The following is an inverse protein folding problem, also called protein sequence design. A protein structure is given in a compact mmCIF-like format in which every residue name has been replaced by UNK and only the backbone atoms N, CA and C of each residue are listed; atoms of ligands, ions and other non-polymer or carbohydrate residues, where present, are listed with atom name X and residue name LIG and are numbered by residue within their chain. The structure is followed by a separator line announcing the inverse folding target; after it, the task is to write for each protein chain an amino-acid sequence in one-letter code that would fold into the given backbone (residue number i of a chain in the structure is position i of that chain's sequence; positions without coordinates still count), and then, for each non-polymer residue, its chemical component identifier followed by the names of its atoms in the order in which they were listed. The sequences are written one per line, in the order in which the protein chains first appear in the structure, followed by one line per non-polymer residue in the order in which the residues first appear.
data_IF_966097960284
#
_entry.id   IF_966097960284
#
_cell.length_a   1.000
_cell.length_b   1.000
_cell.length_c   1.000
_cell.angle_alpha   90.00
_cell.angle_beta   90.00
_cell.angle_gamma   90.00
#
_symmetry.space_group_name_H-M   'P 1'
#
loop_
_entity.id
_entity.type
_entity.pdbx_description
1 polymer ?
#
# COMPACT_ATOMS: atom_id res chain seq x y z
N UNK A 1 -40.29 19.60 -10.70
CA UNK A 1 -39.30 17.90 -10.44
C UNK A 1 -37.79 18.35 -10.20
N UNK A 2 -36.98 18.09 -9.51
CA UNK A 2 -35.38 18.02 -9.36
C UNK A 2 -35.17 16.73 -9.87
N UNK A 3 -34.51 16.77 -10.40
CA UNK A 3 -33.86 15.76 -11.23
C UNK A 3 -32.44 15.39 -10.13
N UNK A 4 -32.40 13.88 -9.45
CA UNK A 4 -31.74 13.03 -9.01
C UNK A 4 -30.37 13.73 -9.82
N UNK A 5 -29.21 13.99 -8.93
CA UNK A 5 -27.75 13.94 -9.33
C UNK A 5 -27.58 12.41 -9.70
N UNK A 6 -26.64 12.36 -10.87
CA UNK A 6 -26.14 11.03 -10.88
C UNK A 6 -25.77 9.97 -9.66
N UNK A 7 -25.05 11.11 -9.16
CA UNK A 7 -23.82 10.62 -7.90
C UNK A 7 -25.10 10.09 -6.56
N UNK A 8 -26.46 11.15 -6.50
CA UNK A 8 -27.32 10.53 -5.66
C UNK A 8 -28.34 8.91 -5.41
N UNK A 9 -27.96 8.73 -7.35
CA UNK A 9 -28.80 7.20 -7.58
C UNK A 9 -28.80 5.91 -6.41
N UNK A 10 -30.03 6.04 -5.91
CA UNK A 10 -30.01 4.93 -4.51
C UNK A 10 -29.02 3.19 -4.93
N UNK A 11 -28.52 3.01 -6.07
CA UNK A 11 -27.93 2.17 -6.59
C UNK A 11 -26.14 2.37 -6.82
N UNK A 12 -25.56 3.37 -6.56
CA UNK A 12 -24.78 3.77 -6.68
C UNK A 12 -23.90 4.24 -4.99
N UNK A 13 -25.41 5.03 -4.12
CA UNK A 13 -25.01 4.79 -2.92
C UNK A 13 -24.75 3.26 -2.37
N UNK A 14 -25.56 2.12 -2.79
CA UNK A 14 -25.76 0.73 -2.27
C UNK A 14 -24.14 0.03 -2.95
N UNK A 15 -23.55 0.34 -4.11
CA UNK A 15 -22.47 -0.02 -4.39
C UNK A 15 -20.84 0.44 -3.99
N UNK A 16 -21.17 1.90 -3.34
CA UNK A 16 -20.10 2.38 -2.81
C UNK A 16 -19.91 1.92 -0.70
N UNK A 17 -21.26 1.73 -0.45
CA UNK A 17 -21.60 0.92 1.04
C UNK A 17 -20.91 -0.27 0.94
N UNK A 18 -21.40 -1.15 0.02
CA UNK A 18 -20.86 -2.55 0.08
C UNK A 18 -19.59 -2.82 -0.21
N UNK A 19 -18.69 -1.76 -1.06
CA UNK A 19 -17.25 -1.41 -0.76
C UNK A 19 -16.32 -0.97 0.17
N UNK A 20 -17.24 -0.55 0.88
CA UNK A 20 -16.77 -0.03 2.26
C UNK A 20 -17.00 -1.26 3.04
N UNK A 21 -18.01 -1.59 3.08
CA UNK A 21 -18.46 -3.31 4.13
C UNK A 21 -17.14 -4.11 3.91
N UNK A 22 -17.04 -4.42 2.32
CA UNK A 22 -15.70 -5.52 2.08
C UNK A 22 -14.25 -4.69 2.78
N UNK A 23 -13.89 -3.62 2.42
CA UNK A 23 -12.55 -2.93 2.75
C UNK A 23 -12.34 -3.23 4.57
N UNK A 24 -13.47 -3.11 5.37
CA UNK A 24 -13.68 -2.87 6.31
C UNK A 24 -13.31 -4.76 6.98
N UNK A 25 -14.18 -5.14 6.08
CA UNK A 25 -13.98 -6.82 6.56
C UNK A 25 -12.28 -7.17 5.54
N UNK A 26 -12.08 -6.91 5.06
CA UNK A 26 -10.60 -7.26 4.79
C UNK A 26 -9.46 -6.64 5.42
N UNK A 27 -9.67 -5.27 6.02
CA UNK A 27 -9.15 -4.78 7.40
C UNK A 27 -9.12 -5.78 8.45
N UNK A 28 -10.25 -6.37 8.94
CA UNK A 28 -10.31 -7.02 9.93
C UNK A 28 -9.64 -8.22 9.93
N UNK A 29 -9.88 -9.03 9.21
CA UNK A 29 -8.76 -10.17 8.32
C UNK A 29 -7.61 -10.20 8.37
N UNK A 30 -7.11 -9.46 7.82
CA UNK A 30 -5.48 -8.67 7.55
C UNK A 30 -5.25 -8.27 9.23
N UNK A 31 -5.93 -7.63 10.19
CA UNK A 31 -5.48 -7.25 10.95
C UNK A 31 -5.60 -8.75 12.55
N UNK A 32 -6.41 -9.43 12.05
CA UNK A 32 -6.29 -10.74 12.79
C UNK A 32 -5.16 -11.95 12.66
N UNK A 33 -5.07 -11.89 11.21
CA UNK A 33 -3.61 -12.55 10.73
C UNK A 33 -2.43 -11.58 11.10
N UNK A 34 -2.09 -10.62 11.51
CA UNK A 34 -1.30 -9.94 11.88
C UNK A 34 -1.06 -10.42 13.07
N UNK A 35 -1.88 -9.79 14.07
CA UNK A 35 -1.61 -10.78 15.43
C UNK A 35 -1.33 -11.84 15.84
N UNK A 36 -1.70 -13.08 14.99
CA UNK A 36 -1.63 -14.63 14.68
C UNK A 36 -0.32 -14.55 14.88
N UNK A 37 0.33 -13.82 13.64
CA UNK A 37 1.76 -14.50 13.18
C UNK A 37 2.83 -14.36 13.84
N UNK A 38 3.98 -15.37 13.50
CA UNK A 38 5.07 -15.84 14.57
C UNK A 38 5.76 -14.23 14.75
N UNK A 39 5.82 -13.62 13.66
CA UNK A 39 7.33 -12.53 13.31
C UNK A 39 6.48 -11.52 12.56
N UNK A 40 7.02 -10.56 12.82
CA UNK A 40 6.91 -9.03 12.13
C UNK A 40 6.73 -9.36 10.64
N UNK A 41 8.05 -10.17 10.06
CA UNK A 41 8.41 -10.59 8.64
C UNK A 41 7.37 -11.52 8.38
N UNK A 42 6.72 -12.64 8.83
CA UNK A 42 5.98 -13.18 8.51
C UNK A 42 4.23 -12.86 8.35
N UNK A 43 3.96 -11.79 9.38
CA UNK A 43 2.78 -10.38 9.34
C UNK A 43 2.88 -9.90 7.79
N UNK A 44 4.35 -9.33 8.18
CA UNK A 44 4.45 -8.19 6.50
C UNK A 44 4.33 -9.20 5.11
N UNK A 45 4.48 -10.48 5.06
CA UNK A 45 4.11 -11.27 4.18
C UNK A 45 2.83 -11.74 3.97
N UNK A 46 2.52 -11.64 5.06
CA UNK A 46 0.72 -12.35 5.15
C UNK A 46 -0.45 -11.64 4.50
N UNK A 47 0.47 -10.52 5.24
CA UNK A 47 -0.41 -9.24 4.91
C UNK A 47 -0.88 -8.10 3.03
N UNK A 48 0.85 -8.61 2.53
CA UNK A 48 0.70 -8.79 1.09
C UNK A 48 0.11 -9.48 0.81
N UNK A 49 0.24 -10.81 0.57
CA UNK A 49 -0.48 -11.96 0.31
C UNK A 49 -1.89 -11.55 -0.08
N UNK A 50 -2.73 -10.93 1.34
CA UNK A 50 -4.24 -11.22 1.35
C UNK A 50 -4.57 -9.57 0.53
N UNK A 51 -4.09 -8.73 0.44
CA UNK A 51 -4.15 -7.64 0.02
C UNK A 51 -4.24 -7.79 -1.56
N UNK A 52 -3.52 -8.42 -2.04
CA UNK A 52 -3.07 -8.91 -3.67
C UNK A 52 -4.07 -9.63 -3.64
N UNK A 53 -4.86 -11.09 -3.11
CA UNK A 53 -5.76 -11.95 -3.45
C UNK A 53 -6.83 -10.99 -3.73
N UNK A 54 -7.04 -9.91 -2.77
CA UNK A 54 -8.92 -9.24 -1.81
C UNK A 54 -8.88 -7.99 -3.15
N UNK A 55 -7.59 -7.85 -3.68
CA UNK A 55 -8.32 -6.38 -4.48
C UNK A 55 -7.14 -6.61 -6.15
N UNK A 56 -8.41 -6.64 -7.07
CA UNK A 56 -7.66 -7.00 -8.25
C UNK A 56 -7.04 -6.04 -8.82
N UNK A 57 -7.50 -4.49 -8.42
CA UNK A 57 -6.77 -3.14 -8.85
C UNK A 57 -5.22 -3.10 -8.78
N UNK A 58 -5.04 -4.06 -7.29
CA UNK A 58 -3.73 -3.90 -7.09
C UNK A 58 -2.72 -4.98 -7.94
N UNK A 59 -2.39 -4.03 -9.03
CA UNK A 59 -1.82 -5.43 -9.69
C UNK A 59 -0.60 -5.21 -8.97
N UNK A 60 0.29 -5.01 -8.50
CA UNK A 60 1.55 -5.65 -8.10
C UNK A 60 1.82 -4.79 -6.25
N UNK A 61 2.31 -5.76 -5.69
CA UNK A 61 2.48 -5.16 -4.21
C UNK A 61 4.13 -5.70 -3.59
N UNK A 62 4.72 -4.97 -3.31
CA UNK A 62 6.25 -5.23 -2.75
C UNK A 62 5.85 -4.37 -1.24
N UNK A 63 6.70 -5.27 -0.49
CA UNK A 63 7.13 -4.87 1.22
C UNK A 63 8.52 -4.79 0.63
N UNK A 64 9.28 -3.54 1.47
CA UNK A 64 10.85 -3.11 1.55
C UNK A 64 10.69 -3.40 3.41
N UNK A 65 12.21 -3.55 3.59
CA UNK A 65 12.29 -3.39 4.80
C UNK A 65 13.58 -2.44 4.86
N UNK A 66 14.17 -1.83 5.71
CA UNK A 66 14.73 -1.00 5.94
C UNK A 66 16.26 -1.81 6.65
N UNK A 67 17.07 -1.72 5.70
CA UNK A 67 18.43 -2.78 5.91
C UNK A 67 19.59 -1.17 5.91
N UNK A 68 19.96 -0.92 7.15
CA UNK A 68 21.25 0.06 6.83
C UNK A 68 20.62 1.51 6.16
N UNK A 69 21.53 1.54 5.18
CA UNK A 69 20.83 3.08 4.34
C UNK A 69 20.27 2.84 2.92
N UNK A 70 19.68 1.55 3.30
CA UNK A 70 18.76 0.66 1.62
C UNK A 70 17.83 0.35 2.32
N UNK A 71 16.64 0.31 1.08
CA UNK A 71 15.49 -0.69 1.38
C UNK A 71 15.26 -1.97 0.93
N UNK A 72 15.30 -2.95 1.12
CA UNK A 72 15.49 -4.08 0.47
C UNK A 72 14.48 -4.84 0.38
N UNK A 73 13.85 -5.13 -0.59
CA UNK A 73 12.98 -6.08 -0.99
C UNK A 73 12.94 -7.56 -0.07
N UNK A 74 11.72 -7.45 0.65
CA UNK A 74 11.40 -8.73 1.41
C UNK A 74 10.28 -9.36 1.17
N UNK A 75 9.51 -9.16 0.40
CA UNK A 75 8.34 -9.49 -0.35
C UNK A 75 7.67 -9.24 -1.42
N UNK A 76 7.73 -9.60 -2.87
CA UNK A 76 7.36 -8.91 -3.76
C UNK A 76 6.13 -9.82 -4.83
N UNK A 77 4.52 -9.38 -5.21
CA UNK A 77 3.80 -9.97 -5.69
C UNK A 77 3.62 -9.98 -7.17
N UNK A 78 4.06 -9.96 -8.08
CA UNK A 78 3.94 -9.10 -9.71
C UNK A 78 4.26 -8.00 -9.55
N UNK A 79 4.88 -7.87 -9.34
CA UNK A 79 6.12 -6.68 -9.36
C UNK A 79 6.94 -6.82 -11.09
N UNK A 80 6.92 -5.65 -11.80
CA UNK A 80 7.38 -5.71 -12.82
C UNK A 80 9.05 -5.21 -12.48
N UNK A 81 9.79 -6.36 -13.09
CA UNK A 81 11.26 -5.76 -12.61
C UNK A 81 12.08 -4.94 -12.38
N UNK A 82 12.62 -4.46 -11.27
CA UNK A 82 13.02 -3.61 -10.93
C UNK A 82 14.15 -3.87 -9.87
N UNK A 83 15.07 -2.93 -9.18
CA UNK A 83 15.85 -3.16 -8.52
C UNK A 83 15.54 -3.97 -6.59
N UNK A 84 16.30 -4.62 -6.17
CA UNK A 84 15.77 -5.57 -4.98
C UNK A 84 16.38 -4.68 -3.63
N UNK A 85 16.88 -4.07 -3.74
CA UNK A 85 17.27 -2.61 -3.13
C UNK A 85 17.29 -1.43 -3.88
N UNK A 86 17.11 -0.43 -2.42
CA UNK A 86 16.80 1.27 -2.94
C UNK A 86 17.15 1.72 -2.08
N UNK A 87 17.74 2.68 -2.52
CA UNK A 87 18.57 3.54 -1.25
C UNK A 87 17.74 4.48 -0.48
N UNK A 88 17.24 4.74 0.99
CA UNK A 88 16.83 5.09 1.20
C UNK A 88 17.19 6.43 1.97
N UNK A 89 18.21 7.41 1.36
CA UNK A 89 18.84 8.85 1.12
C UNK A 89 18.18 9.86 1.04
N UNK A 90 17.40 9.43 -0.99
CA UNK A 90 16.70 10.10 -1.66
C UNK A 90 16.06 9.11 -3.13
N UNK A 91 15.46 9.66 -3.43
CA UNK A 91 14.50 9.22 -4.87
C UNK A 91 13.32 9.03 -4.74
N UNK A 92 11.87 8.84 -5.41
CA UNK A 92 10.88 8.78 -5.21
C UNK A 92 10.11 8.44 -4.08
N UNK A 93 10.73 6.67 -4.07
CA UNK A 93 10.31 5.60 -3.29
C UNK A 93 11.30 6.01 -1.60
N UNK A 94 12.26 6.47 -1.58
CA UNK A 94 12.76 7.33 0.11
C UNK A 94 11.92 8.62 0.17
N UNK A 95 11.47 8.93 -0.33
CA UNK A 95 10.63 10.60 -0.79
C UNK A 95 9.32 10.14 0.52
N UNK A 96 8.69 9.10 -0.17
CA UNK A 96 7.56 8.52 0.43
C UNK A 96 7.51 7.80 1.76
N UNK A 97 8.67 7.12 1.73
CA UNK A 97 9.12 6.47 2.95
C UNK A 97 9.05 7.58 4.08
N UNK A 98 9.51 8.64 3.79
CA UNK A 98 9.63 9.47 4.73
C UNK A 98 8.91 9.99 5.21
N UNK A 99 7.83 10.35 4.51
CA UNK A 99 6.43 10.89 4.54
C UNK A 99 5.99 10.07 5.90
N UNK A 100 5.23 11.02 6.44
CA UNK A 100 4.38 10.82 7.69
C UNK A 100 2.42 9.87 7.45
N UNK A 101 2.35 9.89 6.07
CA UNK A 101 1.29 9.14 5.53
C UNK A 101 1.37 8.60 4.27
N UNK A 102 0.74 7.81 3.67
CA UNK A 102 0.87 7.67 2.40
C UNK A 102 0.56 7.99 1.22
N UNK A 103 1.98 8.01 0.28
CA UNK A 103 1.98 9.07 -0.46
C UNK A 103 1.21 8.25 -1.66
N UNK A 104 0.35 8.96 -2.57
CA UNK A 104 -0.38 8.61 -4.12
C UNK A 104 0.21 9.05 -5.18
N UNK A 105 0.75 8.44 -6.50
CA UNK A 105 1.38 9.11 -7.73
C UNK A 105 -0.04 8.97 -8.18
N UNK A 106 -0.78 9.27 -8.70
CA UNK A 106 -1.83 9.19 -10.04
C UNK A 106 -1.29 8.90 -11.74
N UNK A 107 -0.65 9.13 -12.00
CA UNK A 107 0.03 8.92 -13.27
C UNK A 107 2.04 8.91 -13.10
N UNK A 108 2.35 7.45 -12.49
CA UNK A 108 3.54 7.14 -13.03
C UNK A 108 4.23 7.41 -14.22
N UNK A 109 3.49 7.70 -15.53
CA UNK A 109 4.13 7.88 -16.14
C UNK A 109 3.97 9.04 -16.61
N UNK A 110 4.24 10.22 -16.16
CA UNK A 110 4.46 11.35 -16.02
C UNK A 110 5.29 11.90 -15.45
N UNK A 111 5.83 10.83 -14.11
CA UNK A 111 6.87 10.95 -13.69
C UNK A 111 8.30 9.96 -13.52
N UNK A 112 9.02 10.88 -14.22
CA UNK A 112 10.20 10.04 -14.93
C UNK A 112 10.85 9.04 -13.74
N UNK A 113 11.02 10.26 -12.92
CA UNK A 113 11.87 9.26 -11.29
C UNK A 113 11.19 7.97 -11.10
N UNK A 114 10.37 7.68 -11.16
CA UNK A 114 9.92 6.25 -10.76
C UNK A 114 10.51 5.27 -11.84
N UNK A 115 10.90 5.36 -13.04
CA UNK A 115 11.04 4.55 -13.64
C UNK A 115 12.87 3.62 -13.13
N UNK A 116 13.29 4.58 -12.21
CA UNK A 116 14.82 4.00 -11.35
C UNK A 116 14.09 3.05 -10.72
N UNK A 117 12.50 2.66 -10.43
CA UNK A 117 12.78 1.79 -9.20
C UNK A 117 11.33 1.12 -9.58
N UNK A 118 11.56 0.63 -11.16
CA UNK A 118 11.11 0.01 -12.34
C UNK A 118 9.11 0.22 -12.74
N UNK A 119 8.53 1.77 -12.08
CA UNK A 119 7.59 1.64 -12.67
C UNK A 119 7.59 3.02 -13.95
N UNK A 120 7.01 2.00 -14.57
CA UNK A 120 6.73 3.69 -16.13
C UNK A 120 5.61 3.58 -16.23
N UNK A 121 3.95 3.16 -15.71
CA UNK A 121 2.88 3.65 -16.41
C UNK A 121 2.01 2.74 -15.07
N UNK A 122 1.07 3.67 -15.05
CA UNK A 122 -0.30 3.55 -13.89
C UNK A 122 0.07 4.46 -12.92
N UNK A 123 -0.53 3.63 -12.32
CA UNK A 123 -0.73 4.36 -10.55
C UNK A 123 -0.03 3.90 -9.21
N UNK A 124 1.00 4.54 -8.61
CA UNK A 124 1.36 3.93 -6.95
C UNK A 124 0.74 4.45 -5.63
N UNK A 125 0.88 3.48 -4.93
CA UNK A 125 0.70 4.53 -3.32
C UNK A 125 1.99 3.39 -2.20
N UNK A 126 2.56 4.31 -1.75
CA UNK A 126 3.60 3.86 -0.44
C UNK A 126 3.49 4.47 0.69
N UNK A 127 3.09 3.44 1.59
CA UNK A 127 3.00 3.85 2.55
C UNK A 127 3.99 3.24 3.68
N UNK A 128 4.84 4.17 4.59
CA UNK A 128 5.30 3.74 5.39
C UNK A 128 4.97 2.94 6.74
N UNK A 129 5.85 2.48 6.87
CA UNK A 129 5.44 1.39 8.51
C UNK A 129 6.85 2.02 9.39
N UNK A 130 6.11 2.59 10.43
CA UNK A 130 7.09 3.75 11.07
C UNK A 130 6.78 2.51 12.33
N UNK A 131 7.82 2.54 13.42
CA UNK A 131 7.61 2.45 15.30
C UNK A 131 8.04 3.57 15.92
N UNK A 132 8.31 3.75 17.15
CA UNK A 132 8.87 4.68 17.93
C UNK A 132 10.57 5.18 17.45
N UNK A 133 11.17 3.77 17.14
CA UNK A 133 12.69 3.76 17.00
C UNK A 133 12.99 4.39 15.21
N UNK A 134 12.00 4.84 14.71
CA UNK A 134 11.59 5.26 13.05
C UNK A 134 11.19 4.41 11.97
N UNK A 135 11.94 4.45 10.61
CA UNK A 135 10.87 3.53 9.35
C UNK A 135 11.60 2.59 9.87
N UNK A 136 10.26 1.40 9.64
CA UNK A 136 10.59 -0.26 9.63
C UNK A 136 10.50 -0.83 8.28
N UNK A 137 9.69 -0.56 7.68
CA UNK A 137 9.32 -0.91 6.33
C UNK A 137 8.51 0.11 5.63
N UNK A 138 7.83 -0.28 4.38
CA UNK A 138 7.12 0.29 3.10
C UNK A 138 6.38 -0.36 2.81
N UNK A 139 4.98 -0.48 2.44
CA UNK A 139 4.14 -0.73 1.38
C UNK A 139 4.31 0.00 -0.12
N UNK A 140 4.65 -0.79 -1.32
CA UNK A 140 4.37 -0.36 -2.14
C UNK A 140 3.04 -1.09 -3.39
N UNK A 141 2.34 -0.43 -3.56
CA UNK A 141 0.94 -0.50 -4.14
C UNK A 141 0.94 0.24 -5.30
N UNK A 142 1.14 -0.82 -6.77
CA UNK A 142 1.08 -0.46 -7.79
C UNK A 142 -0.15 -0.94 -8.68
N UNK A 143 -0.86 -0.25 -9.53
CA UNK A 143 -1.80 -0.54 -10.37
C UNK A 143 -1.38 0.08 -11.55
N UNK A 144 -1.69 -1.32 -12.64
CA UNK A 144 -1.33 -0.59 -14.35
C UNK A 144 -2.44 0.53 -14.80
N UNK A 145 -3.77 0.57 -13.75
CA UNK A 145 -4.50 2.20 -14.08
C UNK A 145 -4.27 3.14 -13.42
N UNK A 146 -4.22 4.03 -14.05
CA UNK A 146 -3.90 5.91 -13.60
C UNK A 146 -5.02 5.91 -12.76
N UNK A 147 -5.04 6.80 -11.39
CA UNK A 147 -6.23 7.36 -10.71
C UNK A 147 -6.63 6.18 -10.02
N UNK A 148 -6.03 4.90 -9.64
CA UNK A 148 -6.48 3.49 -9.69
C UNK A 148 -6.91 3.67 -7.80
N UNK A 149 -6.56 4.26 -7.17
CA UNK A 149 -6.43 4.48 -5.53
C UNK A 149 -7.27 5.35 -4.69
N UNK A 150 -8.52 5.12 -4.59
CA UNK A 150 -9.62 6.38 -3.93
C UNK A 150 -9.28 6.69 -2.59
N UNK A 151 -9.19 7.85 -1.81
CA UNK A 151 -9.23 7.84 -0.08
C UNK A 151 -9.52 6.40 0.37
N UNK A 152 -10.61 5.57 0.11
CA UNK A 152 -10.72 4.57 1.00
C UNK A 152 -9.46 3.57 0.83
N UNK A 153 -9.25 3.45 -0.42
CA UNK A 153 -7.75 2.40 -0.80
C UNK A 153 -6.27 3.21 0.44
N UNK A 154 -6.52 4.44 -0.01
CA UNK A 154 -5.19 5.54 1.39
C UNK A 154 -5.61 5.07 2.54
N UNK A 155 -6.36 5.26 3.42
CA UNK A 155 -7.46 4.25 4.54
C UNK A 155 -7.07 3.31 4.99
N UNK A 156 -7.36 2.25 3.74
CA UNK A 156 -7.05 0.73 4.30
C UNK A 156 -5.80 0.52 4.49
N UNK A 157 -4.66 0.65 3.49
CA UNK A 157 -3.59 0.82 3.26
C UNK A 157 -2.72 1.56 4.93
N UNK A 158 -3.41 2.71 5.10
CA UNK A 158 -2.14 3.26 6.34
C UNK A 158 -3.22 2.18 7.68
N UNK A 159 -4.24 2.19 7.42
CA UNK A 159 -4.47 1.13 8.92
C UNK A 159 -3.81 -0.44 9.05
N UNK A 160 -3.32 -0.47 7.64
CA UNK A 160 -2.62 -1.88 7.52
C UNK A 160 -0.92 -1.46 7.99
N UNK A 161 -0.62 -0.67 7.48
CA UNK A 161 0.97 -0.28 7.76
C UNK A 161 0.87 0.14 9.30
N UNK A 162 -0.21 1.01 10.37
CA UNK A 162 -0.76 0.60 11.52
C UNK A 162 -0.50 -0.52 12.71
N UNK A 163 -1.13 -1.13 11.99
CA UNK A 163 -1.19 -2.89 12.81
C UNK A 163 0.21 -3.36 12.52
N UNK A 164 1.23 -2.92 10.93
CA UNK A 164 2.46 -4.29 10.97
C UNK A 164 3.45 -3.39 12.07
N UNK A 165 3.21 -1.95 12.14
CA UNK A 165 4.15 -1.21 13.07
C UNK A 165 3.63 -1.48 14.25
N UNK A 166 2.45 -1.87 14.59
CA UNK A 166 2.39 -2.30 15.89
C UNK A 166 2.73 -4.12 16.31
N UNK A 167 3.23 -4.47 15.64
CA UNK A 167 4.01 -5.84 15.32
C UNK A 167 5.47 -5.76 15.66
N UNK A 168 6.10 -4.85 15.05
CA UNK A 168 7.55 -4.48 14.93
C UNK A 168 8.10 -5.03 16.52
N UNK A 169 9.33 -6.08 16.40
CA UNK A 169 9.67 -6.32 17.23
C UNK A 169 10.33 -5.07 18.48
N UNK A 170 9.86 -5.62 19.98
CA UNK A 170 10.11 -4.94 20.61
C UNK A 170 12.15 -4.32 20.83
N UNK A 171 12.27 -3.09 20.61
CA UNK A 171 14.01 -2.74 20.41
C UNK A 171 14.91 -3.36 21.94
#
# INVERSE_FOLDING_TARGET
MAFMREEDKPWKTDLARKASQRREQVLGEIEDTIKKAPSFEDALRQAVEILKKKFSRYSAITAYVADGEDLAVHTTLERPPGPERVWAGGGPLADAAHSHAPTVVSDVGSNPAWGGVGLSKGSVMVAPIRTEAGLWAILEVWSDFRDAFSPQDVKLIERVSAALGRKTPAA
#
